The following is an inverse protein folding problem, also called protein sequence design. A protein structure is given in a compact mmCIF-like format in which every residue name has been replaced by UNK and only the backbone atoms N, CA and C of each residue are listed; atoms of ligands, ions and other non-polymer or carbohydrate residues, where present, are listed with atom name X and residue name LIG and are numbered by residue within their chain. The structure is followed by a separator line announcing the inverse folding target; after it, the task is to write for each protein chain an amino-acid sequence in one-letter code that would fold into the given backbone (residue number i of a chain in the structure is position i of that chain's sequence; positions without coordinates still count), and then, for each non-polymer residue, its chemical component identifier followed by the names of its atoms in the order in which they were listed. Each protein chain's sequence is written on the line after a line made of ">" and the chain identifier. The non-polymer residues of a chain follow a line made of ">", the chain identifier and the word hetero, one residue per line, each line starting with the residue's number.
data_IF_418859276162
#
_entry.id   IF_418859276162
#
_cell.length_a   1.000
_cell.length_b   1.000
_cell.length_c   1.000
_cell.angle_alpha   90.00
_cell.angle_beta   90.00
_cell.angle_gamma   90.00
#
_symmetry.space_group_name_H-M   'P 1'
#
loop_
_entity.id
_entity.type
_entity.pdbx_description
1 polymer ?
#
# COMPACT_ATOMS: atom_id res chain seq x y z
N UNK A 1 33.17 21.70 -17.72
CA UNK A 1 31.74 22.18 -16.34
C UNK A 1 31.66 20.47 -15.73
N UNK A 2 31.81 20.26 -14.81
CA UNK A 2 31.70 18.48 -14.02
C UNK A 2 30.41 19.11 -13.18
N UNK A 3 29.52 18.01 -13.56
CA UNK A 3 28.52 17.48 -12.38
C UNK A 3 28.32 16.13 -11.90
N UNK A 4 28.39 16.21 -10.83
CA UNK A 4 28.47 15.23 -9.61
C UNK A 4 26.90 14.56 -9.35
N UNK A 5 26.80 13.44 -9.87
CA UNK A 5 24.98 12.98 -9.27
C UNK A 5 25.39 11.87 -8.30
N UNK A 6 24.30 11.55 -7.33
CA UNK A 6 24.32 10.78 -7.11
C UNK A 6 22.43 10.24 -7.06
N UNK A 7 22.46 8.73 -7.13
CA UNK A 7 21.09 8.40 -7.07
C UNK A 7 20.23 7.74 -6.58
N UNK A 8 18.86 8.04 -6.23
CA UNK A 8 18.30 7.80 -5.47
C UNK A 8 16.77 6.68 -6.12
N UNK A 9 16.74 5.71 -5.46
CA UNK A 9 15.50 4.71 -5.71
C UNK A 9 14.18 5.12 -5.06
N UNK A 10 13.15 4.98 -4.95
CA UNK A 10 12.19 4.83 -4.24
C UNK A 10 11.13 3.28 -4.79
N UNK A 11 10.90 2.73 -4.01
CA UNK A 11 10.16 1.50 -3.82
C UNK A 11 9.18 1.80 -3.57
N UNK A 12 7.85 2.37 -4.22
CA UNK A 12 6.18 2.16 -3.61
C UNK A 12 5.63 0.70 -3.58
N UNK A 13 5.05 0.42 -2.69
CA UNK A 13 3.75 -0.93 -3.09
C UNK A 13 2.56 -0.81 -3.97
N UNK A 14 1.92 -1.51 -4.60
CA UNK A 14 0.98 -1.48 -5.35
C UNK A 14 0.04 -1.78 -4.30
N UNK A 15 -1.52 -1.44 -4.91
CA UNK A 15 -2.85 -1.80 -4.11
C UNK A 15 -2.61 -2.99 -3.31
N UNK A 16 -3.25 -3.11 -2.01
CA UNK A 16 -4.09 -2.51 -1.64
C UNK A 16 -3.41 -1.20 -0.68
N UNK A 17 -1.68 -1.00 -0.64
CA UNK A 17 -1.61 -0.75 -0.35
C UNK A 17 -1.40 1.45 -0.63
N UNK A 18 -1.54 2.46 0.45
CA UNK A 18 -1.30 3.67 0.31
C UNK A 18 -0.63 4.46 -0.97
N UNK A 19 0.02 3.48 -1.11
CA UNK A 19 0.99 3.94 -2.46
C UNK A 19 1.01 3.81 -3.62
N UNK A 20 -0.37 2.48 -3.45
CA UNK A 20 -0.95 2.27 -4.64
C UNK A 20 -0.58 2.70 -6.30
N UNK A 21 0.87 1.91 -6.55
CA UNK A 21 1.74 2.23 -7.41
C UNK A 21 1.34 0.91 -8.67
N UNK A 22 1.87 1.79 -10.07
CA UNK A 22 1.39 0.36 -10.82
C UNK A 22 2.85 -0.37 -11.32
N UNK A 23 2.78 -1.84 -10.90
CA UNK A 23 3.77 -2.65 -11.52
C UNK A 23 2.79 -3.01 -12.89
N UNK A 24 3.69 -2.79 -13.82
CA UNK A 24 3.14 -3.27 -15.60
C UNK A 24 2.37 -4.68 -15.51
N UNK A 25 1.85 -5.29 -14.50
CA UNK A 25 1.58 -6.98 -14.81
C UNK A 25 0.27 -6.83 -14.43
N UNK A 26 -0.51 -6.29 -13.08
CA UNK A 26 -1.17 -6.24 -12.44
C UNK A 26 -2.89 -5.89 -13.44
N UNK A 27 -3.00 -6.85 -13.75
CA UNK A 27 -4.54 -7.35 -14.72
C UNK A 27 -5.44 -7.60 -13.92
N UNK A 28 -5.62 -7.42 -12.61
CA UNK A 28 -6.64 -8.33 -11.81
C UNK A 28 -7.69 -7.29 -11.05
N UNK A 29 -6.94 -5.65 -11.28
CA UNK A 29 -8.40 -5.08 -11.04
C UNK A 29 -8.65 -4.41 -12.45
N UNK A 30 -9.73 -4.88 -12.28
CA UNK A 30 -11.30 -4.48 -13.44
C UNK A 30 -11.34 -3.18 -12.99
N UNK A 31 -10.45 -2.15 -13.22
CA UNK A 31 -10.39 -0.65 -12.38
C UNK A 31 -10.31 0.17 -14.45
N UNK A 32 -11.11 -0.30 -15.59
CA UNK A 32 -11.31 0.78 -15.94
C UNK A 32 -12.61 1.94 -15.75
N UNK A 33 -13.16 1.78 -14.87
CA UNK A 33 -13.85 2.52 -14.12
C UNK A 33 -13.42 3.80 -13.77
N UNK A 34 -12.21 3.67 -12.94
CA UNK A 34 -11.11 4.79 -11.79
C UNK A 34 -10.06 5.17 -12.47
N UNK A 35 -9.41 4.58 -13.08
CA UNK A 35 -8.12 4.53 -13.47
C UNK A 35 -7.64 4.11 -14.86
N UNK A 36 -6.99 5.55 -15.29
CA UNK A 36 -6.25 4.89 -17.14
C UNK A 36 -5.17 3.81 -17.46
N UNK A 37 -4.52 3.94 -16.09
CA UNK A 37 -3.69 2.76 -15.80
C UNK A 37 -3.83 1.44 -16.44
N UNK A 38 -5.31 1.01 -16.28
CA UNK A 38 -5.43 -0.42 -17.08
C UNK A 38 -4.94 -0.28 -18.69
N UNK A 39 -4.71 0.90 -19.44
CA UNK A 39 -4.52 0.74 -20.54
C UNK A 39 -2.81 1.36 -20.87
N UNK A 40 -2.05 1.39 -20.14
CA UNK A 40 -0.47 1.71 -20.12
C UNK A 40 0.54 0.93 -19.65
N UNK A 41 1.70 1.05 -19.93
CA UNK A 41 2.25 0.39 -19.43
C UNK A 41 3.90 0.75 -18.32
N UNK A 42 3.55 1.99 -18.71
CA UNK A 42 4.05 3.10 -17.42
C UNK A 42 3.39 3.94 -16.88
N UNK A 43 3.49 4.63 -15.86
CA UNK A 43 2.78 6.00 -15.58
C UNK A 43 2.95 7.33 -16.53
N UNK A 44 4.12 7.09 -16.80
CA UNK A 44 4.79 8.14 -18.02
C UNK A 44 3.61 8.24 -19.33
N UNK A 45 3.22 6.84 -20.09
CA UNK A 45 2.70 6.83 -20.98
C UNK A 45 1.01 7.33 -20.84
N UNK A 46 0.49 7.22 -19.09
CA UNK A 46 -0.34 7.59 -18.86
C UNK A 46 -0.70 9.08 -18.33
N UNK A 47 0.35 9.68 -18.26
CA UNK A 47 0.79 11.36 -17.79
C UNK A 47 0.84 11.75 -18.95
N UNK A 48 1.55 11.43 -20.24
CA UNK A 48 1.47 11.97 -21.76
C UNK A 48 0.59 12.10 -22.42
N UNK A 49 -0.58 10.90 -21.85
CA UNK A 49 -1.95 10.97 -22.80
C UNK A 49 -3.10 11.52 -21.90
N UNK A 50 -3.06 11.42 -20.79
CA UNK A 50 -3.78 12.44 -20.22
C UNK A 50 -3.55 13.76 -20.25
N UNK A 51 -1.97 14.30 -20.85
CA UNK A 51 -1.65 15.89 -21.04
C UNK A 51 -2.57 16.09 -21.92
N UNK A 52 -2.54 15.14 -23.02
CA UNK A 52 -2.35 15.32 -24.27
C UNK A 52 -4.50 15.70 -24.52
N UNK A 53 -4.93 15.06 -24.05
CA UNK A 53 -6.29 14.50 -24.11
C UNK A 53 -6.94 16.72 -23.39
N UNK A 54 -6.28 16.72 -22.06
CA UNK A 54 -6.68 17.75 -20.81
C UNK A 54 -6.46 18.77 -21.98
N UNK A 55 -5.27 19.21 -22.25
CA UNK A 55 -5.15 20.39 -23.16
C UNK A 55 -5.85 20.10 -24.37
N UNK A 56 -6.37 19.30 -24.84
CA UNK A 56 -7.34 19.46 -26.33
C UNK A 56 -6.38 19.52 -27.30
N UNK A 57 -5.43 19.13 -27.46
CA UNK A 57 -4.37 19.29 -28.29
C UNK A 57 -4.33 18.83 -29.51
N UNK A 58 -4.50 19.37 -30.92
CA UNK A 58 -4.36 17.92 -31.98
C UNK A 58 -3.32 18.45 -32.92
N UNK A 59 -2.37 18.14 -31.90
CA UNK A 59 -1.20 18.37 -32.53
C UNK A 59 0.06 17.66 -30.97
N UNK A 60 1.23 17.28 -31.61
CA UNK A 60 2.32 16.34 -30.96
C UNK A 60 3.44 17.26 -30.59
N UNK A 61 3.45 17.46 -29.03
CA UNK A 61 4.37 18.22 -28.42
C UNK A 61 6.10 17.67 -29.13
N UNK A 62 6.81 18.49 -29.34
CA UNK A 62 8.18 17.99 -29.63
C UNK A 62 8.83 17.37 -28.29
N UNK A 63 8.45 17.86 -27.24
CA UNK A 63 9.56 17.45 -25.99
C UNK A 63 8.44 16.15 -24.82
N UNK A 64 7.37 15.51 -25.97
CA UNK A 64 6.67 14.72 -25.11
C UNK A 64 7.42 13.39 -25.64
N UNK A 65 7.85 12.14 -24.61
CA UNK A 65 8.48 10.81 -25.23
C UNK A 65 7.43 10.40 -25.85
N UNK A 66 7.33 10.03 -27.11
CA UNK A 66 6.19 9.21 -27.73
C UNK A 66 6.63 7.53 -27.67
N UNK A 67 5.47 7.01 -27.45
CA UNK A 67 5.70 5.11 -27.73
C UNK A 67 4.94 5.34 -29.20
N UNK A 68 5.60 4.07 -29.87
CA UNK A 68 4.57 3.57 -30.49
C UNK A 68 3.20 3.12 -30.48
N UNK A 69 2.42 2.92 -29.50
CA UNK A 69 1.71 2.27 -28.88
C UNK A 69 0.52 3.69 -28.19
N UNK A 70 1.24 5.00 -28.23
CA UNK A 70 1.04 5.81 -27.92
C UNK A 70 0.04 6.83 -29.23
N UNK A 71 1.78 6.40 -30.37
CA UNK A 71 1.30 7.48 -31.99
C UNK A 71 -0.24 6.08 -32.17
N UNK A 72 -0.10 4.96 -32.14
CA UNK A 72 -1.32 3.97 -33.03
C UNK A 72 -2.02 4.46 -32.05
N UNK A 73 -2.67 4.57 -31.25
CA UNK A 73 -3.74 5.34 -30.25
C UNK A 73 -4.40 6.37 -30.76
N UNK A 74 -3.43 7.54 -31.23
CA UNK A 74 -3.69 8.74 -31.36
C UNK A 74 -4.03 8.81 -32.63
N UNK A 75 -3.66 7.99 -33.77
CA UNK A 75 -3.63 7.75 -34.53
C UNK A 75 -5.09 7.23 -35.28
N UNK A 76 -5.41 5.86 -34.16
CA UNK A 76 -6.71 5.34 -34.15
C UNK A 76 -7.91 5.95 -33.81
N UNK A 77 -7.90 7.23 -33.00
CA UNK A 77 -8.84 8.39 -32.50
C UNK A 77 -9.07 9.28 -33.80
N UNK A 78 -8.48 9.48 -34.20
CA UNK A 78 -8.36 10.58 -35.25
C UNK A 78 -8.30 10.31 -36.58
N UNK A 79 -9.47 9.25 -37.06
CA UNK A 79 -9.20 8.49 -38.48
C UNK A 79 -8.99 9.65 -40.01
N UNK A 80 -9.32 10.69 -39.68
CA UNK A 80 -9.40 11.64 -40.67
C UNK A 80 -8.07 12.52 -41.55
N UNK A 81 -6.98 12.38 -40.34
CA UNK A 81 -5.75 12.83 -40.93
C UNK A 81 -4.84 11.69 -40.99
N UNK A 82 -3.94 12.24 -42.10
CA UNK A 82 -2.99 11.42 -42.59
C UNK A 82 -1.55 11.36 -41.75
N UNK A 83 -1.52 13.14 -40.96
CA UNK A 83 0.13 12.81 -40.38
C UNK A 83 -1.32 14.38 -39.30
N UNK A 84 -0.70 13.98 -37.67
CA UNK A 84 -0.97 14.95 -36.64
C UNK A 84 0.18 15.51 -36.48
N UNK A 85 0.26 17.20 -36.79
CA UNK A 85 1.02 17.84 -36.78
C UNK A 85 1.62 18.17 -35.95
N UNK A 86 3.33 18.75 -35.69
CA UNK A 86 3.85 19.11 -34.27
C UNK A 86 3.29 20.22 -34.00
N UNK A 87 2.83 20.70 -32.94
CA UNK A 87 2.50 21.89 -32.27
C UNK A 87 4.00 23.09 -31.81
N UNK A 88 3.84 23.94 -32.71
CA UNK A 88 4.63 24.81 -33.00
C UNK A 88 4.25 25.41 -31.54
N UNK A 89 5.88 26.04 -31.32
CA UNK A 89 5.65 26.13 -29.67
C UNK A 89 5.25 27.55 -28.90
N UNK A 90 4.84 28.07 -29.72
CA UNK A 90 4.10 29.34 -29.88
C UNK A 90 2.36 29.62 -29.20
N UNK A 91 1.58 28.59 -29.51
CA UNK A 91 0.21 28.81 -28.68
C UNK A 91 0.94 28.85 -27.32
N UNK A 92 0.62 29.57 -26.62
CA UNK A 92 0.67 30.06 -25.18
C UNK A 92 -0.85 29.10 -24.71
N UNK A 93 -0.32 28.01 -23.98
CA UNK A 93 -0.92 27.30 -22.94
C UNK A 93 -0.66 27.83 -21.72
N UNK A 94 -1.43 28.87 -21.43
CA UNK A 94 -2.19 29.69 -20.18
C UNK A 94 -1.31 28.88 -19.48
N UNK A 95 -0.07 29.40 -18.43
CA UNK A 95 0.57 28.94 -17.53
C UNK A 95 -0.42 28.42 -16.37
N UNK A 96 -1.35 29.10 -16.31
CA UNK A 96 -2.24 28.79 -15.13
C UNK A 96 -3.16 27.19 -15.68
N UNK A 97 -3.63 27.31 -16.71
CA UNK A 97 -4.40 25.85 -16.98
C UNK A 97 -3.48 25.07 -17.16
N UNK A 98 -2.51 25.30 -17.61
CA UNK A 98 -1.28 23.99 -17.41
C UNK A 98 -0.90 23.76 -16.29
N UNK A 99 -0.50 24.42 -14.69
CA UNK A 99 -0.53 23.34 -13.67
C UNK A 99 -1.60 23.07 -13.26
N UNK A 100 -2.78 23.46 -13.73
CA UNK A 100 -4.29 22.88 -12.81
C UNK A 100 -4.45 21.29 -13.78
N UNK A 101 -4.13 21.68 -15.07
CA UNK A 101 -4.00 19.98 -15.71
C UNK A 101 -2.78 18.82 -15.41
N UNK A 102 -1.76 19.48 -14.98
CA UNK A 102 -0.42 18.62 -14.57
C UNK A 102 -0.84 18.21 -13.17
N UNK A 103 -1.63 19.01 -12.40
CA UNK A 103 -1.58 18.27 -10.96
C UNK A 103 -2.94 17.18 -11.04
N UNK A 104 -4.34 17.43 -12.28
CA UNK A 104 -4.88 16.31 -12.45
C UNK A 104 -4.57 15.59 -13.51
N UNK A 105 -3.54 15.67 -14.10
CA UNK A 105 -3.26 14.23 -14.52
C UNK A 105 -2.17 13.30 -13.50
N UNK A 106 -1.69 14.18 -12.40
CA UNK A 106 -0.42 13.83 -11.54
C UNK A 106 -1.38 12.72 -10.54
N UNK A 107 -2.68 12.89 -10.34
CA UNK A 107 -3.89 12.42 -9.39
C UNK A 107 -4.36 11.10 -10.04
N UNK A 108 -4.62 11.74 -11.44
CA UNK A 108 -5.17 10.79 -12.07
C UNK A 108 -4.65 9.18 -12.91
N UNK A 109 -3.36 9.87 -12.88
CA UNK A 109 -2.44 8.44 -13.43
C UNK A 109 -1.39 8.30 -11.79
N UNK A 110 -1.61 6.93 -11.92
CA UNK A 110 -0.68 6.23 -10.22
C UNK A 110 0.40 6.06 -10.79
N UNK A 111 1.48 6.53 -9.84
CA UNK A 111 3.01 6.33 -9.88
C UNK A 111 3.32 4.85 -10.24
N UNK A 112 4.71 5.08 -11.16
CA UNK A 112 5.19 3.38 -11.18
C UNK A 112 5.75 3.10 -9.75
N UNK A 113 5.76 1.61 -9.97
CA UNK A 113 6.61 0.85 -8.61
C UNK A 113 7.60 1.32 -8.33
N UNK A 114 8.46 1.44 -9.19
CA UNK A 114 10.04 2.08 -9.03
C UNK A 114 10.00 3.59 -9.60
N UNK A 115 10.85 4.32 -8.72
CA UNK A 115 10.88 5.97 -9.13
C UNK A 115 11.99 5.72 -8.95
N UNK A 116 13.10 6.53 -10.11
CA UNK A 116 14.39 6.72 -9.88
C UNK A 116 14.79 8.21 -9.86
N UNK A 117 15.66 8.83 -9.23
CA UNK A 117 15.81 10.21 -9.74
C UNK A 117 17.50 10.58 -9.30
N UNK A 118 18.27 11.84 -9.87
CA UNK A 118 19.22 11.48 -9.82
C UNK A 118 19.39 13.04 -9.21
N UNK A 119 20.04 13.64 -7.78
CA UNK A 119 20.54 14.80 -7.05
C UNK A 119 21.40 14.63 -7.97
N UNK A 120 21.69 16.15 -8.26
CA UNK A 120 23.09 17.09 -9.03
C UNK A 120 23.38 17.80 -7.86
N UNK A 121 24.75 17.69 -8.35
CA UNK A 121 25.14 18.84 -7.45
C UNK A 121 26.65 19.10 -8.29
N UNK A 122 26.38 20.63 -8.68
CA UNK A 122 27.60 21.37 -9.28
C UNK A 122 28.41 22.14 -8.67
N UNK A 123 29.71 21.28 -9.33
CA UNK A 123 31.20 21.80 -8.55
C UNK A 123 31.04 23.28 -9.67
N UNK A 124 31.18 24.38 -9.13
CA UNK A 124 31.88 25.76 -10.15
C UNK A 124 32.39 25.49 -10.13
N UNK A 125 32.88 26.24 -11.93
CA UNK A 125 33.81 25.89 -12.34
C UNK A 125 33.68 27.54 -13.37
N UNK A 126 34.72 28.81 -13.10
CA UNK A 126 34.50 29.63 -13.88
C UNK A 126 34.90 29.42 -14.95
N UNK A 127 34.78 30.84 -16.24
CA UNK A 127 33.52 30.93 -17.02
C UNK A 127 33.16 30.58 -18.00
N UNK A 128 32.06 30.39 -18.69
CA UNK A 128 31.55 30.77 -20.06
C UNK A 128 31.96 30.21 -21.46
N UNK A 129 33.04 29.44 -21.67
CA UNK A 129 33.34 28.90 -22.98
C UNK A 129 33.75 27.56 -22.96
N UNK A 130 32.88 26.85 -21.52
CA UNK A 130 33.09 24.87 -21.55
C UNK A 130 32.13 24.50 -21.99
N UNK A 131 32.40 24.23 -23.52
CA UNK A 131 30.85 23.13 -24.63
C UNK A 131 31.23 21.75 -24.08
N UNK A 132 31.92 21.59 -23.11
CA UNK A 132 32.16 20.16 -22.61
C UNK A 132 31.55 20.17 -20.91
N UNK A 133 30.25 19.27 -20.48
CA UNK A 133 29.61 19.00 -19.90
C UNK A 133 30.40 17.13 -19.17
N UNK A 134 30.78 17.44 -18.27
CA UNK A 134 31.28 15.78 -17.32
C UNK A 134 30.04 15.52 -16.66
N UNK A 135 29.88 14.20 -16.45
CA UNK A 135 28.81 13.84 -15.49
C UNK A 135 30.00 12.84 -14.53
N UNK A 136 30.15 13.18 -13.71
CA UNK A 136 30.83 12.47 -12.72
C UNK A 136 29.68 11.42 -11.95
N UNK A 137 29.42 10.49 -11.20
CA UNK A 137 28.91 9.64 -9.96
C UNK A 137 29.72 10.29 -8.82
N UNK A 138 29.19 10.64 -7.82
CA UNK A 138 29.38 10.93 -6.73
C UNK A 138 29.39 10.27 -5.76
N UNK A 139 30.44 10.44 -4.74
CA UNK A 139 30.73 9.50 -3.80
C UNK A 139 29.93 9.16 -2.46
N UNK A 140 28.83 9.79 -2.79
CA UNK A 140 27.51 9.71 -1.92
C UNK A 140 26.82 8.20 -2.11
N UNK A 141 26.77 7.67 -1.49
CA UNK A 141 26.51 6.15 -1.78
C UNK A 141 24.86 6.24 -2.24
N UNK A 142 24.14 5.58 -2.94
CA UNK A 142 22.66 5.60 -3.69
C UNK A 142 21.81 5.12 -2.67
N UNK A 143 20.36 5.75 -2.50
CA UNK A 143 19.62 6.06 -1.49
C UNK A 143 18.61 5.25 -1.90
N UNK A 144 18.20 4.02 -1.38
CA UNK A 144 17.13 3.63 -1.44
C UNK A 144 16.16 3.54 -0.40
N UNK A 145 14.88 3.89 -1.15
CA UNK A 145 13.76 4.61 0.20
C UNK A 145 12.84 3.20 -0.47
N UNK A 146 12.67 2.41 0.54
CA UNK A 146 11.67 1.43 0.34
C UNK A 146 10.35 1.23 1.52
N UNK A 147 9.10 1.36 0.71
CA UNK A 147 7.57 1.16 1.34
C UNK A 147 7.31 -0.17 2.30
N UNK A 148 7.54 -0.63 3.71
CA UNK A 148 6.95 -1.79 3.75
C UNK A 148 5.72 -1.93 4.62
N UNK A 149 5.31 -3.18 4.75
CA UNK A 149 4.05 -2.90 5.23
C UNK A 149 4.41 -2.93 6.86
N UNK A 150 3.53 -2.28 7.67
CA UNK A 150 3.61 -1.49 8.74
C UNK A 150 3.31 -2.68 9.61
N UNK A 151 2.40 -3.74 8.90
CA UNK A 151 1.93 -5.17 9.74
C UNK A 151 1.40 -6.10 9.09
N UNK A 152 2.64 -7.20 8.88
CA UNK A 152 2.50 -8.56 8.04
C UNK A 152 1.53 -9.34 8.88
N UNK A 153 0.96 -10.06 7.78
CA UNK A 153 -0.22 -11.05 8.26
C UNK A 153 0.29 -11.96 9.32
N UNK A 154 1.46 -12.35 9.43
CA UNK A 154 1.97 -13.34 10.37
C UNK A 154 2.04 -12.56 11.70
N UNK A 155 2.71 -11.20 11.86
CA UNK A 155 1.99 -10.39 13.06
C UNK A 155 0.74 -10.33 13.32
N UNK A 156 -0.40 -9.95 12.42
CA UNK A 156 -1.03 -9.88 12.70
C UNK A 156 -2.24 -10.87 13.12
N UNK A 157 -1.71 -12.00 12.71
CA UNK A 157 -2.10 -13.55 13.53
C UNK A 157 -1.53 -13.85 14.59
N UNK A 158 -0.41 -13.34 14.91
CA UNK A 158 0.57 -13.67 16.28
C UNK A 158 0.14 -12.99 17.12
N UNK A 159 -0.44 -11.64 16.96
CA UNK A 159 -1.47 -10.62 17.98
C UNK A 159 -2.49 -11.23 18.41
N UNK A 160 -3.43 -11.66 17.43
CA UNK A 160 -5.05 -11.81 17.65
C UNK A 160 -4.75 -13.04 18.10
N UNK A 161 -3.83 -14.43 17.71
CA UNK A 161 -3.50 -15.42 18.57
C UNK A 161 -2.81 -15.37 19.92
N UNK A 162 -1.98 -14.78 20.05
CA UNK A 162 -1.54 -14.12 21.51
C UNK A 162 -2.97 -13.82 22.75
N UNK A 163 -3.31 -12.85 22.23
CA UNK A 163 -4.95 -12.65 22.52
C UNK A 163 -5.30 -13.23 23.17
N UNK A 164 -6.04 -14.17 22.08
CA UNK A 164 -7.17 -15.65 22.03
C UNK A 164 -6.43 -16.43 23.69
N UNK A 165 -4.87 -16.46 23.23
CA UNK A 165 -4.69 -17.96 24.37
C UNK A 165 -4.85 -17.54 25.64
N UNK A 166 -4.40 -16.17 25.95
CA UNK A 166 -4.76 -15.30 27.01
C UNK A 166 -6.08 -15.60 27.23
N UNK A 167 -6.62 -15.11 26.91
CA UNK A 167 -8.35 -14.75 27.15
C UNK A 167 -8.46 -16.88 27.95
N UNK A 168 -8.70 -17.58 26.59
CA UNK A 168 -8.71 -18.93 26.64
C UNK A 168 -8.23 -19.41 27.75
N UNK A 169 -7.08 -19.49 28.13
CA UNK A 169 -6.44 -19.80 29.41
C UNK A 169 -6.94 -19.38 30.72
N UNK A 170 -7.24 -17.87 30.71
CA UNK A 170 -8.17 -17.38 32.00
C UNK A 170 -9.53 -18.51 32.40
N UNK A 171 -10.07 -18.29 31.14
CA UNK A 171 -11.05 -18.97 30.89
C UNK A 171 -11.47 -20.44 31.18
N UNK A 172 -10.40 -20.90 30.82
CA UNK A 172 -10.16 -22.41 31.45
C UNK A 172 -9.94 -22.95 33.24
N UNK A 173 -8.50 -21.79 33.55
CA UNK A 173 -8.45 -22.02 34.98
C UNK A 173 -9.92 -21.59 35.53
N UNK A 174 -10.59 -20.88 35.23
CA UNK A 174 -12.34 -20.15 35.76
C UNK A 174 -12.85 -21.85 35.72
N UNK A 175 -13.08 -22.10 34.83
CA UNK A 175 -13.90 -23.55 34.63
C UNK A 175 -13.24 -24.80 35.64
N UNK A 176 -12.57 -24.83 35.58
CA UNK A 176 -11.73 -25.85 36.72
C UNK A 176 -11.65 -25.42 37.85
N UNK A 177 -11.74 -24.46 38.36
CA UNK A 177 -12.03 -23.90 39.42
C UNK A 177 -13.53 -23.81 39.64
N UNK A 178 -14.64 -23.12 39.45
CA UNK A 178 -16.01 -23.86 39.06
C UNK A 178 -16.32 -25.31 39.24
N UNK A 179 -15.21 -26.47 38.55
CA UNK A 179 -15.77 -27.67 38.70
C UNK A 179 -15.64 -28.28 40.03
N UNK A 180 -14.25 -27.84 40.29
CA UNK A 180 -13.97 -27.99 41.81
C UNK A 180 -14.85 -27.75 42.86
N UNK A 181 -15.52 -26.83 42.88
CA UNK A 181 -16.53 -25.88 43.65
C UNK A 181 -17.75 -27.17 43.80
N UNK A 182 -18.22 -27.18 42.62
CA UNK A 182 -19.35 -28.65 42.56
C UNK A 182 -18.80 -29.28 43.22
N UNK A 183 -17.48 -29.87 42.94
CA UNK A 183 -17.07 -31.31 43.57
C UNK A 183 -16.94 -31.08 44.82
N UNK A 184 -16.97 -30.18 45.45
CA UNK A 184 -16.50 -30.02 46.99
C UNK A 184 -17.76 -29.72 47.64
N UNK A 185 -18.82 -29.07 47.14
CA UNK A 185 -19.95 -28.79 47.46
C UNK A 185 -20.89 -30.17 47.54
N UNK A 186 -20.70 -31.26 46.62
CA UNK A 186 -21.41 -32.32 46.47
C UNK A 186 -21.15 -33.23 47.51
N UNK A 187 -19.50 -33.68 47.97
CA UNK A 187 -18.76 -34.10 48.57
C UNK A 187 -19.08 -33.53 50.54
N UNK A 188 -19.45 -32.75 50.36
CA UNK A 188 -20.44 -31.67 51.71
C UNK A 188 -21.45 -32.51 51.81
N UNK A 189 -22.36 -31.78 51.09
CA UNK A 189 -23.90 -32.62 51.06
C UNK A 189 -24.10 -34.10 51.33
N UNK A 190 -23.01 -35.21 50.72
CA UNK A 190 -23.00 -36.11 51.30
C UNK A 190 -22.80 -36.84 52.33
N UNK A 191 -21.56 -36.03 52.93
CA UNK A 191 -21.17 -36.27 54.45
C UNK A 191 -22.61 -35.66 55.12
N UNK A 192 -23.01 -34.54 55.17
CA UNK A 192 -23.70 -34.07 55.90
C UNK A 192 -25.28 -34.94 55.78
N UNK A 193 -25.60 -35.64 54.89
CA UNK A 193 -26.80 -36.60 54.66
C UNK A 193 -26.15 -38.27 55.42
N UNK A 194 -25.11 -38.33 55.12
CA UNK A 194 -24.76 -39.57 56.28
C UNK A 194 -24.83 -39.18 57.79
N UNK A 195 -24.16 -37.92 58.01
CA UNK A 195 -24.23 -37.30 59.06
C UNK A 195 -25.55 -37.17 59.74
N UNK A 196 -26.47 -36.81 59.31
CA UNK A 196 -28.12 -36.84 59.20
C UNK A 196 -28.67 -38.30 59.83
N UNK A 197 -28.55 -39.41 58.48
CA UNK A 197 -28.75 -40.59 58.89
C UNK A 197 -28.56 -41.69 60.03
N UNK A 198 -26.78 -41.09 60.43
CA UNK A 198 -26.22 -41.53 61.52
C UNK A 198 -27.15 -40.73 63.05
N UNK A 199 -27.34 -39.71 63.12
CA UNK A 199 -28.01 -39.04 63.96
C UNK A 199 -29.52 -39.43 64.39
N UNK A 200 -30.32 -39.25 63.25
CA UNK A 200 -31.67 -40.14 63.01
C UNK A 200 -31.68 -42.14 63.79
N UNK A 201 -30.68 -42.65 63.00
CA UNK A 201 -30.47 -44.08 64.13
C UNK A 201 -30.09 -43.84 65.45
N UNK A 202 -29.16 -42.83 65.67
CA UNK A 202 -28.88 -43.07 67.40
C UNK A 202 -29.91 -42.13 67.80
N UNK A 203 -31.27 -41.85 67.24
CA UNK A 203 -32.08 -41.03 68.21
C UNK A 203 -33.31 -42.50 68.37
N UNK A 204 -33.17 -43.22 67.49
CA UNK A 204 -34.43 -44.20 67.28
C UNK A 204 -33.44 -45.48 67.99
N UNK A 205 -32.44 -45.57 68.57
CA UNK A 205 -31.83 -46.43 69.24
C UNK A 205 -32.17 -45.87 71.36
N UNK A 206 -32.41 -44.65 71.40
CA UNK A 206 -32.57 -44.45 72.45
C UNK A 206 -33.69 -44.45 72.72
N UNK A 207 -34.99 -44.51 71.54
CA UNK A 207 -36.19 -44.43 72.10
C UNK A 207 -37.10 -46.03 72.45
N UNK A 208 -35.79 -46.94 72.12
CA UNK A 208 -36.45 -48.55 72.36
C UNK A 208 -35.44 -49.07 73.70
N UNK A 209 -34.92 -48.00 74.43
CA UNK A 209 -34.02 -48.67 75.85
C UNK A 209 -34.89 -48.13 76.67
N UNK A 210 -36.42 -48.16 77.30
CA UNK A 210 -37.14 -48.35 77.97
C UNK A 210 -38.50 -49.17 78.08
#
# INVERSE_FOLDING_TARGET
>A
MAIFYSEKSEHLKPYPFDTNCFDGYDHTLDDCAVNWNGKFRSSGECFLYCLSESLNVRCINYYSLLTERWIRRRLQEDFSRSMMPFCSSSKNIEIQKHGNQLEYCMKKCRPSCVREWFTMAKVNSEPFNQTTITLLRSNEPSQLIEHVEATSLETFMGNIGGHLHVWLGISVVEIFNYIIRIIRLRHFSGILCCLYVLFKRSRRRNNHGY
#
